data_IF_552511954566
#
_entry.id   IF_552511954566
#
_cell.length_a   1.000
_cell.length_b   1.000
_cell.length_c   1.000
_cell.angle_alpha   90.00
_cell.angle_beta   90.00
_cell.angle_gamma   90.00
#
_symmetry.space_group_name_H-M   'P 1'
#
loop_
_entity.id
_entity.type
_entity.pdbx_description
1 polymer ?
#
# COMPACT_ATOMS: atom_id res chain seq x y z
N UNK A 1 -26.71 46.41 0.74
CA UNK A 1 -26.90 44.99 -0.07
C UNK A 1 -27.04 44.34 1.56
N UNK A 2 -27.95 43.18 1.36
CA UNK A 2 -28.19 42.68 2.35
C UNK A 2 -27.10 41.30 2.77
N UNK A 3 -26.89 41.15 4.06
CA UNK A 3 -25.62 40.25 4.24
C UNK A 3 -26.00 39.32 4.61
N UNK A 4 -25.62 37.97 4.20
CA UNK A 4 -25.66 36.51 5.11
C UNK A 4 -26.27 36.45 6.39
N UNK A 5 -26.70 36.47 7.41
CA UNK A 5 -26.51 36.51 8.84
C UNK A 5 -26.17 35.31 8.93
N UNK A 6 -25.16 35.11 10.61
CA UNK A 6 -24.26 34.54 10.98
C UNK A 6 -25.37 34.02 12.17
N UNK A 7 -24.96 32.15 12.17
CA UNK A 7 -25.90 31.13 13.05
C UNK A 7 -25.65 31.64 14.70
N UNK A 8 -26.64 32.21 15.58
CA UNK A 8 -26.19 31.98 16.53
C UNK A 8 -25.26 31.15 17.54
N UNK A 9 -24.79 31.84 18.31
CA UNK A 9 -24.05 30.52 19.49
C UNK A 9 -24.80 29.41 20.20
N UNK A 10 -25.55 28.56 19.65
CA UNK A 10 -26.52 27.99 20.45
C UNK A 10 -26.47 27.68 21.81
N UNK A 11 -27.00 27.74 22.85
CA UNK A 11 -27.28 26.86 23.98
C UNK A 11 -26.59 25.71 24.22
N UNK A 12 -26.47 24.93 23.33
CA UNK A 12 -25.68 23.06 23.39
C UNK A 12 -25.31 23.30 21.78
N UNK A 13 -24.28 22.74 21.94
CA UNK A 13 -23.13 22.38 21.19
C UNK A 13 -24.12 21.18 20.12
N UNK A 14 -23.73 21.62 18.59
CA UNK A 14 -24.42 20.68 17.52
C UNK A 14 -23.52 19.11 17.72
N UNK A 15 -24.38 17.95 17.53
CA UNK A 15 -23.74 16.86 17.63
C UNK A 15 -23.05 16.63 16.31
N UNK A 16 -22.17 15.33 16.31
CA UNK A 16 -21.70 14.92 14.76
C UNK A 16 -22.54 14.83 13.64
N UNK A 17 -23.49 14.31 14.17
CA UNK A 17 -24.92 13.73 13.56
C UNK A 17 -25.40 15.09 12.26
N UNK A 18 -25.47 16.52 13.05
CA UNK A 18 -25.66 17.38 12.75
C UNK A 18 -25.08 18.05 11.74
N UNK A 19 -23.75 17.70 11.22
CA UNK A 19 -23.01 17.93 10.61
C UNK A 19 -22.42 17.16 9.36
N UNK A 20 -23.04 15.90 9.83
CA UNK A 20 -23.12 15.01 8.11
C UNK A 20 -24.32 15.50 7.42
N UNK A 21 -24.97 15.39 6.68
CA UNK A 21 -26.42 15.18 6.00
C UNK A 21 -26.71 13.58 5.87
N UNK A 22 -28.20 13.63 5.66
CA UNK A 22 -28.64 12.36 5.58
C UNK A 22 -27.68 11.70 4.15
N UNK A 23 -27.95 12.56 2.89
CA UNK A 23 -27.67 12.08 1.56
C UNK A 23 -26.03 11.94 1.86
N UNK A 24 -25.38 12.29 2.52
CA UNK A 24 -23.34 12.04 2.38
C UNK A 24 -23.08 10.57 2.24
N UNK A 25 -22.73 10.65 1.11
CA UNK A 25 -21.65 9.33 0.91
C UNK A 25 -20.94 8.54 2.01
N UNK A 26 -20.44 9.07 3.38
CA UNK A 26 -19.94 8.52 4.28
C UNK A 26 -20.66 7.83 4.81
N UNK A 27 -22.06 8.04 5.45
CA UNK A 27 -23.32 6.89 5.68
C UNK A 27 -23.40 5.64 4.85
N UNK A 28 -23.12 5.44 3.52
CA UNK A 28 -23.10 4.34 2.83
C UNK A 28 -21.63 3.43 2.92
N UNK A 29 -20.34 4.03 3.47
CA UNK A 29 -19.22 4.00 3.69
C UNK A 29 -19.60 2.84 5.11
N UNK A 30 -20.69 3.61 6.08
CA UNK A 30 -20.89 3.35 7.56
C UNK A 30 -21.89 1.89 7.50
N UNK A 31 -22.50 2.09 6.51
CA UNK A 31 -23.89 0.82 6.34
C UNK A 31 -22.99 -0.26 6.03
N UNK A 32 -22.09 -0.06 4.62
CA UNK A 32 -21.52 -0.84 3.79
C UNK A 32 -20.27 -1.90 5.03
N UNK A 33 -19.54 -1.26 5.62
CA UNK A 33 -18.88 -1.73 6.44
C UNK A 33 -19.39 -2.61 7.66
N UNK A 34 -20.63 -1.93 8.07
CA UNK A 34 -21.44 -2.54 8.97
C UNK A 34 -21.92 -3.70 8.39
N UNK A 35 -22.34 -4.11 7.52
CA UNK A 35 -22.97 -5.28 6.95
C UNK A 35 -21.89 -6.47 6.63
N UNK A 36 -20.73 -6.26 6.49
CA UNK A 36 -19.84 -7.05 6.25
C UNK A 36 -19.42 -8.15 7.85
N UNK A 37 -19.20 -9.49 7.28
CA UNK A 37 -18.69 -9.94 8.49
C UNK A 37 -17.15 -10.05 8.29
N UNK A 38 -16.08 -9.67 9.11
CA UNK A 38 -14.38 -9.42 8.55
C UNK A 38 -14.25 -10.49 8.85
N UNK A 39 -14.30 -11.75 9.59
CA UNK A 39 -13.63 -13.09 10.04
C UNK A 39 -13.58 -13.74 8.83
N UNK A 40 -14.95 -13.50 8.09
CA UNK A 40 -15.08 -14.80 6.95
C UNK A 40 -14.64 -13.71 5.65
N UNK A 41 -14.00 -12.93 5.29
CA UNK A 41 -13.36 -12.10 4.53
C UNK A 41 -11.71 -12.32 4.71
N UNK A 42 -11.09 -12.93 5.68
CA UNK A 42 -10.12 -13.23 6.08
C UNK A 42 -9.78 -12.06 6.69
N UNK A 43 -10.05 -11.34 7.85
CA UNK A 43 -9.65 -9.95 8.75
C UNK A 43 -8.96 -10.62 10.01
N UNK A 44 -8.01 -9.96 9.94
CA UNK A 44 -7.25 -10.83 11.83
C UNK A 44 -8.01 -9.93 12.51
N UNK A 45 -9.14 -10.84 13.41
CA UNK A 45 -9.45 -10.24 14.42
C UNK A 45 -8.43 -10.46 15.57
N UNK A 46 -8.64 -9.69 16.29
CA UNK A 46 -8.08 -10.55 18.10
C UNK A 46 -8.59 -10.41 18.88
N UNK A 47 -8.08 -11.89 19.34
CA UNK A 47 -9.26 -12.56 20.46
C UNK A 47 -8.48 -12.68 21.81
N UNK A 48 -7.77 -11.75 21.63
CA UNK A 48 -6.64 -11.97 23.14
C UNK A 48 -7.29 -11.53 24.65
N UNK A 49 -7.02 -11.72 25.47
CA UNK A 49 -7.30 -11.24 26.99
C UNK A 49 -5.92 -10.50 27.54
N UNK A 50 -5.20 -9.88 26.58
CA UNK A 50 -4.23 -9.24 26.94
C UNK A 50 -4.18 -7.92 28.19
N UNK A 51 -3.42 -7.96 29.04
CA UNK A 51 -3.59 -6.96 30.11
C UNK A 51 -2.93 -5.66 29.34
N UNK A 52 -3.64 -4.38 28.85
CA UNK A 52 -2.93 -3.34 27.94
C UNK A 52 -4.25 -2.52 27.17
N UNK A 53 -4.04 -1.57 26.49
CA UNK A 53 -4.96 -0.72 25.66
C UNK A 53 -6.06 -1.77 25.14
N UNK A 54 -6.82 -1.45 24.62
CA UNK A 54 -7.81 -2.04 24.05
C UNK A 54 -7.66 -2.31 22.50
N UNK A 55 -8.09 -3.07 21.38
CA UNK A 55 -7.64 -2.97 20.36
C UNK A 55 -8.40 -2.08 19.67
N UNK A 56 -8.21 -1.46 18.75
CA UNK A 56 -9.29 -0.36 17.85
C UNK A 56 -10.05 -1.53 17.36
N UNK A 57 -11.34 -1.45 17.03
CA UNK A 57 -12.35 -1.82 16.25
C UNK A 57 -11.75 -2.15 14.62
N UNK A 58 -11.74 -3.42 14.15
CA UNK A 58 -11.58 -3.55 13.09
C UNK A 58 -12.45 -2.76 11.60
N UNK A 59 -13.59 -2.85 12.04
CA UNK A 59 -14.60 -2.11 11.42
C UNK A 59 -14.33 -0.38 10.91
N UNK A 60 -13.63 -0.25 12.27
CA UNK A 60 -13.61 1.51 12.24
C UNK A 60 -12.29 1.70 11.23
N UNK A 61 -11.08 0.89 11.68
CA UNK A 61 -10.11 0.91 10.73
C UNK A 61 -10.16 0.84 9.27
N UNK A 62 -11.45 -0.39 8.51
CA UNK A 62 -10.95 -0.26 7.66
C UNK A 62 -12.40 0.70 7.05
N UNK A 63 -13.75 1.42 7.93
CA UNK A 63 -13.96 2.74 7.60
C UNK A 63 -13.28 4.17 7.02
N UNK A 64 -12.15 3.60 7.89
CA UNK A 64 -11.23 4.80 7.85
C UNK A 64 -10.35 4.56 6.25
N UNK A 65 -9.94 3.64 6.25
CA UNK A 65 -9.28 3.85 5.10
C UNK A 65 -10.04 3.55 4.02
N UNK A 66 -11.17 3.14 3.60
CA UNK A 66 -11.74 2.97 3.14
C UNK A 66 -12.42 4.54 2.51
N UNK A 67 -12.58 5.51 3.33
CA UNK A 67 -12.92 6.64 3.25
C UNK A 67 -12.27 7.34 2.31
N UNK A 68 -10.43 7.74 3.12
CA UNK A 68 -9.50 8.05 2.75
C UNK A 68 -8.90 7.62 1.04
N UNK A 69 -9.11 6.23 1.07
CA UNK A 69 -9.06 5.82 -0.22
C UNK A 69 -9.67 6.77 -1.63
N UNK A 70 -10.87 6.70 -0.76
CA UNK A 70 -11.96 7.43 -2.13
C UNK A 70 -11.43 9.12 -2.22
N UNK A 71 -11.08 9.62 -0.76
CA UNK A 71 -10.93 11.29 -0.65
C UNK A 71 -9.56 11.27 -1.33
N UNK A 72 -8.84 10.28 -2.28
CA UNK A 72 -7.16 10.11 -2.35
C UNK A 72 -6.29 11.09 -1.31
N UNK A 73 -6.71 10.10 0.44
CA UNK A 73 -5.96 10.35 1.38
C UNK A 73 -4.88 9.09 1.64
N UNK A 74 -3.74 9.27 0.96
CA UNK A 74 -2.86 7.55 1.10
C UNK A 74 -2.10 7.64 2.14
N UNK A 75 -1.42 8.68 2.55
CA UNK A 75 -0.43 8.55 3.85
C UNK A 75 -0.79 7.98 5.11
N UNK A 76 -0.30 7.38 5.98
CA UNK A 76 -0.86 6.81 7.19
C UNK A 76 -0.93 7.67 8.21
N UNK A 77 -0.02 9.01 7.98
CA UNK A 77 0.24 9.91 8.90
C UNK A 77 -0.91 11.02 8.64
N UNK A 78 -1.57 11.11 6.94
CA UNK A 78 -2.20 11.96 6.55
C UNK A 78 -3.77 11.46 7.22
N UNK A 79 -4.23 10.42 7.13
CA UNK A 79 -4.87 10.05 7.50
C UNK A 79 -5.25 9.96 8.77
N UNK A 80 -4.55 9.82 9.95
CA UNK A 80 -4.61 10.06 11.38
C UNK A 80 -5.20 11.17 11.96
N UNK A 81 -3.99 12.69 10.95
CA UNK A 81 -4.42 13.92 11.18
C UNK A 81 -6.29 14.16 10.48
N UNK A 82 -6.52 13.07 9.78
CA UNK A 82 -8.06 13.38 9.41
C UNK A 82 -8.85 13.23 10.20
N UNK A 83 -8.47 12.19 11.30
CA UNK A 83 -9.15 11.83 12.71
C UNK A 83 -9.58 12.87 13.57
N UNK A 84 -8.67 13.73 13.55
CA UNK A 84 -8.79 14.76 14.32
C UNK A 84 -9.19 16.19 14.19
N UNK A 85 -9.73 16.04 12.56
CA UNK A 85 -10.25 17.24 11.81
C UNK A 85 -11.26 17.79 11.03
N UNK A 86 -11.30 16.09 10.45
CA UNK A 86 -12.18 16.25 9.46
C UNK A 86 -13.54 15.25 10.55
N UNK A 87 -14.84 16.32 10.19
CA UNK A 87 -16.09 16.19 10.74
C UNK A 87 -16.86 14.93 10.58
N UNK A 88 -16.84 14.03 8.96
CA UNK A 88 -17.32 13.33 8.72
C UNK A 88 -16.18 11.66 8.87
N UNK A 89 -14.92 11.91 8.89
CA UNK A 89 -14.76 10.79 9.51
C UNK A 89 -14.46 10.87 10.97
N UNK A 90 -14.63 11.67 11.79
CA UNK A 90 -15.09 11.72 13.21
C UNK A 90 -16.34 11.01 13.24
N UNK A 91 -17.36 11.41 12.41
CA UNK A 91 -18.73 11.00 12.66
C UNK A 91 -18.69 9.33 12.45
N UNK A 92 -17.78 8.77 11.05
CA UNK A 92 -17.60 7.43 10.98
C UNK A 92 -16.87 6.51 11.37
N UNK A 93 -16.09 6.93 12.35
CA UNK A 93 -15.27 6.43 13.26
C UNK A 93 -15.78 6.58 15.12
N UNK A 94 -16.60 7.24 15.47
CA UNK A 94 -16.77 7.77 16.15
C UNK A 94 -16.06 8.62 17.68
N UNK A 95 -14.87 9.38 16.47
CA UNK A 95 -14.19 10.24 17.26
C UNK A 95 -12.66 9.38 17.34
N UNK A 96 -12.65 8.27 17.42
CA UNK A 96 -11.37 7.48 17.49
C UNK A 96 -10.23 8.15 16.74
N UNK A 97 -8.92 8.23 17.45
CA UNK A 97 -8.03 8.48 16.49
C UNK A 97 -6.62 7.38 16.42
N UNK A 98 -7.15 6.67 15.79
CA UNK A 98 -5.85 5.30 15.91
C UNK A 98 -4.44 6.16 14.81
N UNK A 99 -3.55 5.84 15.81
CA UNK A 99 -1.85 6.64 15.08
C UNK A 99 -1.46 6.05 13.79
N UNK A 100 -1.06 6.59 13.24
CA UNK A 100 -0.14 6.15 11.84
C UNK A 100 0.30 4.58 12.11
N UNK A 101 0.93 4.62 13.30
CA UNK A 101 1.33 2.74 13.24
C UNK A 101 0.43 2.03 12.77
N UNK A 102 -0.50 2.04 14.43
CA UNK A 102 -1.59 1.54 13.74
C UNK A 102 -2.74 1.24 12.56
N UNK A 103 -2.99 2.02 11.90
CA UNK A 103 -3.06 2.25 10.21
C UNK A 103 -2.66 1.33 9.37
N UNK A 104 -0.86 1.84 9.50
CA UNK A 104 0.02 0.99 8.58
C UNK A 104 0.04 -0.64 9.09
N UNK A 105 0.18 -0.59 9.90
CA UNK A 105 0.23 -2.28 10.94
C UNK A 105 -1.50 -2.98 10.42
N UNK A 106 -2.48 -2.47 10.35
CA UNK A 106 -3.79 -2.63 9.60
C UNK A 106 -3.89 -3.16 8.79
N UNK A 107 -3.26 -2.16 7.62
CA UNK A 107 -3.34 -2.50 5.83
C UNK A 107 -2.57 -3.57 5.67
N UNK A 108 -1.34 -3.33 6.77
CA UNK A 108 -0.16 -4.76 5.85
C UNK A 108 -0.53 -6.08 6.00
N UNK A 109 -0.45 -6.11 7.48
CA UNK A 109 -1.30 -7.38 7.77
C UNK A 109 -2.40 -7.54 6.97
N UNK A 110 -3.65 -7.02 6.87
CA UNK A 110 -5.05 -7.35 6.38
C UNK A 110 -5.26 -7.29 4.64
N UNK A 111 -3.50 -6.88 4.07
CA UNK A 111 -3.64 -6.77 2.50
C UNK A 111 -4.64 -7.55 1.59
N UNK A 112 -4.23 -8.76 2.04
CA UNK A 112 -5.15 -10.15 1.33
C UNK A 112 -6.49 -9.96 1.75
N UNK A 113 -6.88 -9.95 2.95
CA UNK A 113 -8.25 -9.33 2.79
C UNK A 113 -9.01 -8.67 2.25
N UNK A 114 -8.12 -6.93 2.42
CA UNK A 114 -8.61 -6.14 1.85
C UNK A 114 -8.78 -6.28 0.03
N UNK A 115 -7.83 -7.22 -0.25
CA UNK A 115 -7.76 -7.54 -1.80
C UNK A 115 -8.73 -8.27 -2.10
N UNK A 116 -9.06 -9.03 -1.23
CA UNK A 116 -10.43 -10.14 -1.56
C UNK A 116 -12.02 -9.19 -1.13
N UNK A 117 -11.95 -8.31 -0.54
CA UNK A 117 -13.63 -7.26 -0.17
C UNK A 117 -13.48 -6.66 -1.40
N UNK A 118 -12.46 -6.01 -1.98
CA UNK A 118 -12.48 -5.45 -3.09
C UNK A 118 -12.86 -5.75 -4.57
N UNK A 119 -12.01 -7.68 -4.44
CA UNK A 119 -12.63 -8.28 -5.47
C UNK A 119 -14.66 -8.50 -5.38
N UNK A 120 -14.99 -8.85 -4.28
CA UNK A 120 -16.51 -8.97 -4.00
C UNK A 120 -17.08 -7.95 -4.24
N UNK A 121 -16.33 -6.46 -3.62
CA UNK A 121 -17.67 -5.46 -4.22
C UNK A 121 -17.66 -5.23 -5.58
N UNK A 122 -16.66 -5.41 -6.44
CA UNK A 122 -16.66 -5.48 -8.17
C UNK A 122 -17.17 -5.94 -8.70
N UNK A 123 -17.00 -7.74 -7.92
CA UNK A 123 -18.16 -8.82 -8.48
C UNK A 123 -19.75 -8.73 -8.20
N UNK A 124 -19.81 -7.66 -6.95
CA UNK A 124 -21.17 -7.33 -6.48
C UNK A 124 -21.51 -6.15 -7.60
N UNK A 125 -21.02 -5.01 -7.52
CA UNK A 125 -21.66 -4.48 -8.63
C UNK A 125 -21.49 -4.64 -10.57
N UNK A 126 -21.00 -5.74 -10.51
CA UNK A 126 -21.03 -6.84 -11.79
C UNK A 126 -22.32 -7.13 -11.77
N UNK A 127 -22.73 -8.09 -10.85
CA UNK A 127 -23.91 -8.44 -11.08
C UNK A 127 -25.42 -7.56 -10.79
N UNK A 128 -25.04 -6.19 -9.89
CA UNK A 128 -26.02 -5.46 -10.72
C UNK A 128 -26.47 -4.36 -11.87
N UNK A 129 -25.27 -4.72 -12.74
CA UNK A 129 -24.87 -4.37 -14.21
C UNK A 129 -24.73 -2.86 -14.12
N UNK A 130 -23.98 -2.55 -12.78
CA UNK A 130 -23.23 -0.69 -12.26
C UNK A 130 -22.18 -0.79 -13.40
N UNK A 131 -21.24 -2.23 -13.22
CA UNK A 131 -19.83 -1.79 -13.56
C UNK A 131 -19.49 -3.53 -14.96
N UNK A 132 -19.58 -3.23 -16.06
CA UNK A 132 -20.12 -4.26 -17.40
C UNK A 132 -18.35 -4.74 -17.15
N UNK A 133 -17.21 -4.12 -16.50
CA UNK A 133 -16.12 -4.52 -17.04
C UNK A 133 -15.18 -4.90 -18.06
N UNK A 134 -16.02 -3.75 -19.65
CA UNK A 134 -15.58 -4.15 -20.74
C UNK A 134 -14.25 -3.29 -20.62
N UNK A 135 -14.37 -2.17 -20.25
CA UNK A 135 -13.52 -1.12 -20.75
C UNK A 135 -12.69 -1.09 -18.73
N UNK A 136 -11.36 -0.93 -18.67
CA UNK A 136 -10.34 -0.91 -17.79
C UNK A 136 -9.39 0.11 -18.05
N UNK A 137 -10.01 1.67 -17.59
CA UNK A 137 -9.37 2.36 -17.68
C UNK A 137 -8.18 2.68 -16.80
N UNK A 138 -6.64 2.42 -16.51
CA UNK A 138 -5.77 2.61 -15.55
C UNK A 138 -5.10 3.93 -16.09
N UNK A 139 -5.79 5.50 -15.43
CA UNK A 139 -4.69 6.54 -15.68
C UNK A 139 -4.10 6.30 -14.77
N UNK A 140 -2.81 6.53 -14.71
CA UNK A 140 -1.96 6.22 -13.99
C UNK A 140 -0.77 8.04 -14.62
N UNK A 141 -1.30 8.56 -13.79
CA UNK A 141 0.26 10.11 -13.84
C UNK A 141 1.33 8.93 -13.29
N UNK A 142 2.54 9.04 -14.42
CA UNK A 142 4.10 8.51 -13.67
C UNK A 142 4.71 9.38 -13.81
N UNK A 143 4.80 10.34 -12.09
CA UNK A 143 5.26 10.78 -11.97
C UNK A 143 7.24 9.85 -11.10
N UNK A 144 7.58 11.34 -12.04
CA UNK A 144 9.32 10.40 -11.70
C UNK A 144 9.62 10.80 -10.65
N UNK A 145 9.57 10.13 -9.62
CA UNK A 145 10.32 10.52 -8.64
C UNK A 145 12.16 10.57 -8.83
N UNK A 146 12.73 11.81 -8.29
CA UNK A 146 13.85 11.91 -8.38
C UNK A 146 15.00 10.98 -7.70
N UNK A 147 14.49 9.65 -7.39
CA UNK A 147 14.89 8.55 -7.09
C UNK A 147 14.68 7.49 -7.86
N UNK A 148 16.27 7.43 -8.94
CA UNK A 148 15.51 6.70 -10.14
C UNK A 148 15.49 4.68 -9.41
N UNK A 149 14.56 3.75 -9.76
CA UNK A 149 14.37 2.78 -9.41
C UNK A 149 16.25 2.04 -10.12
N UNK A 150 16.61 2.06 -10.62
CA UNK A 150 18.03 1.54 -10.83
C UNK A 150 19.11 2.58 -10.05
N UNK A 151 18.44 3.47 -8.71
CA UNK A 151 19.65 3.61 -7.92
C UNK A 151 19.14 3.32 -6.38
N UNK A 152 18.36 3.06 -6.32
CA UNK A 152 17.92 2.50 -5.10
C UNK A 152 17.75 0.51 -4.78
N UNK A 153 19.13 0.53 -4.14
CA UNK A 153 19.72 -0.46 -3.64
C UNK A 153 19.77 -0.87 -2.13
N UNK A 154 18.54 -1.74 -1.53
CA UNK A 154 19.12 -2.67 -0.52
C UNK A 154 19.68 -4.01 -0.40
N UNK A 155 20.00 -4.13 0.45
CA UNK A 155 21.05 -5.49 0.79
C UNK A 155 20.16 -6.28 0.28
N UNK A 156 18.61 -6.50 0.47
CA UNK A 156 17.92 -7.59 -0.20
C UNK A 156 17.96 -7.48 -1.51
N UNK A 157 18.03 -6.12 -2.27
CA UNK A 157 17.95 -6.28 -3.35
C UNK A 157 18.75 -6.11 -4.03
N UNK A 158 19.92 -5.84 -3.90
CA UNK A 158 21.62 -6.61 -4.15
C UNK A 158 21.90 -7.98 -4.13
N UNK A 159 21.31 -8.85 -3.07
CA UNK A 159 21.71 -10.30 -3.13
C UNK A 159 20.63 -10.60 -4.53
N UNK A 160 19.05 -10.49 -4.19
CA UNK A 160 18.32 -10.81 -5.45
C UNK A 160 19.24 -10.86 -7.15
N UNK A 161 19.48 -9.14 -6.77
CA UNK A 161 20.58 -9.39 -8.49
C UNK A 161 21.59 -9.96 -8.90
N UNK A 162 22.68 -10.49 -7.68
CA UNK A 162 23.47 -10.86 -7.83
C UNK A 162 23.30 -12.98 -7.82
N UNK A 163 22.01 -13.52 -7.33
CA UNK A 163 21.31 -14.41 -7.72
C UNK A 163 21.08 -14.56 -8.57
N UNK A 164 20.24 -13.45 -9.69
CA UNK A 164 19.64 -13.72 -10.93
C UNK A 164 21.01 -13.83 -11.70
N UNK A 165 22.08 -12.80 -11.93
CA UNK A 165 23.04 -12.90 -12.71
C UNK A 165 23.82 -14.02 -12.17
N UNK A 166 24.04 -14.86 -11.40
CA UNK A 166 24.48 -16.42 -11.25
C UNK A 166 23.78 -17.30 -11.90
N UNK A 167 22.75 -17.15 -11.86
CA UNK A 167 21.97 -17.99 -12.49
C UNK A 167 21.60 -17.54 -13.77
N UNK A 168 21.87 -16.53 -14.27
CA UNK A 168 22.14 -16.18 -16.06
C UNK A 168 23.35 -17.09 -16.64
N UNK A 169 24.57 -16.80 -16.01
CA UNK A 169 26.06 -17.63 -16.13
C UNK A 169 25.76 -18.77 -16.12
N UNK A 170 25.11 -19.33 -14.92
CA UNK A 170 25.11 -20.98 -15.22
C UNK A 170 24.02 -21.68 -16.27
N UNK A 171 22.88 -20.59 -16.51
CA UNK A 171 22.55 -20.47 -18.03
C UNK A 171 23.29 -20.92 -19.24
N UNK A 172 23.99 -19.69 -19.45
CA UNK A 172 25.09 -19.65 -20.51
C UNK A 172 25.79 -20.45 -20.32
N UNK A 173 26.41 -21.02 -19.32
CA UNK A 173 27.67 -21.90 -19.36
C UNK A 173 26.90 -23.26 -20.11
N UNK A 174 25.78 -23.63 -19.42
CA UNK A 174 25.28 -25.11 -19.37
C UNK A 174 24.85 -24.69 -21.67
N UNK A 175 24.43 -23.68 -21.96
CA UNK A 175 24.04 -23.80 -23.10
C UNK A 175 25.54 -23.55 -24.32
N UNK A 176 26.76 -23.01 -23.72
CA UNK A 176 27.82 -23.26 -24.54
C UNK A 176 28.28 -24.38 -24.19
N UNK A 177 27.94 -25.30 -23.48
CA UNK A 177 28.73 -27.01 -23.49
C UNK A 177 27.35 -27.43 -24.28
N UNK A 178 26.14 -27.22 -24.82
CA UNK A 178 25.53 -28.09 -25.31
C UNK A 178 26.02 -27.52 -26.77
N UNK A 179 26.05 -26.42 -27.32
CA UNK A 179 26.00 -25.66 -28.40
C UNK A 179 27.45 -26.67 -29.07
N UNK A 180 26.91 -26.91 -30.51
CA UNK A 180 28.25 -27.34 -31.91
C UNK A 180 28.86 -26.18 -32.08
N UNK A 181 30.32 -26.45 -32.68
CA UNK A 181 31.35 -25.82 -32.90
C UNK A 181 31.23 -24.81 -33.78
N UNK A 182 30.16 -23.77 -33.58
CA UNK A 182 29.67 -22.49 -33.98
C UNK A 182 30.73 -21.07 -33.15
N UNK A 183 31.97 -20.91 -33.53
CA UNK A 183 32.75 -20.28 -33.02
C UNK A 183 32.00 -18.61 -32.82
N UNK A 184 31.01 -17.93 -33.39
CA UNK A 184 29.88 -16.91 -33.38
C UNK A 184 29.20 -16.93 -32.24
N UNK A 185 28.69 -17.72 -32.17
CA UNK A 185 27.94 -18.25 -30.96
C UNK A 185 28.41 -17.87 -29.51
N UNK A 186 29.46 -19.06 -30.11
CA UNK A 186 30.58 -18.93 -28.48
C UNK A 186 31.37 -17.52 -27.85
N UNK A 187 31.65 -17.24 -28.77
CA UNK A 187 31.88 -15.48 -28.47
C UNK A 187 31.21 -14.53 -27.81
N UNK A 188 29.57 -14.85 -28.61
CA UNK A 188 28.58 -13.84 -28.01
C UNK A 188 28.40 -14.35 -26.39
N UNK A 189 28.24 -15.13 -26.30
CA UNK A 189 27.82 -16.19 -25.08
C UNK A 189 29.21 -15.78 -23.89
N UNK A 190 30.64 -15.55 -24.48
CA UNK A 190 31.63 -14.93 -23.43
C UNK A 190 31.76 -13.84 -22.98
N UNK A 191 30.95 -13.15 -24.02
CA UNK A 191 31.27 -11.47 -24.01
C UNK A 191 29.63 -11.41 -22.87
N UNK A 192 28.69 -11.96 -22.81
CA UNK A 192 27.74 -11.86 -21.96
C UNK A 192 27.62 -12.09 -20.32
N UNK A 193 28.67 -13.41 -20.34
CA UNK A 193 29.13 -13.80 -19.22
C UNK A 193 30.05 -13.09 -18.52
N UNK A 194 31.50 -12.28 -19.26
CA UNK A 194 32.08 -11.16 -18.82
C UNK A 194 31.08 -10.15 -17.90
N UNK A 195 30.07 -9.62 -19.13
CA UNK A 195 29.23 -8.78 -18.31
C UNK A 195 28.49 -9.18 -17.16
N UNK A 196 28.12 -10.23 -16.91
CA UNK A 196 27.40 -10.23 -15.97
C UNK A 196 28.55 -10.42 -14.65
N UNK A 197 29.56 -11.26 -14.86
CA UNK A 197 30.51 -10.93 -13.90
C UNK A 197 31.01 -9.04 -13.00
N UNK A 198 31.20 -8.53 -14.36
CA UNK A 198 31.50 -7.08 -13.86
C UNK A 198 30.52 -6.58 -13.33
N UNK A 199 29.22 -7.12 -13.30
CA UNK A 199 27.97 -6.20 -12.62
C UNK A 199 27.55 -6.95 -11.53
N UNK A 200 28.33 -8.53 -11.50
CA UNK A 200 28.16 -8.41 -9.77
C UNK A 200 29.47 -8.40 -9.22
N UNK A 201 30.68 -7.60 -9.78
CA UNK A 201 31.63 -7.01 -9.15
C UNK A 201 31.30 -5.58 -8.44
N UNK A 202 30.35 -4.87 -9.16
CA UNK A 202 29.68 -3.43 -9.44
C UNK A 202 28.91 -3.74 -7.89
N UNK A 203 28.08 -5.06 -8.03
CA UNK A 203 26.87 -5.17 -6.95
C UNK A 203 27.70 -4.96 -5.90
N UNK A 204 29.10 -5.99 -5.53
CA UNK A 204 29.70 -6.96 -4.52
C UNK A 204 30.25 -5.51 -3.89
N UNK A 205 30.69 -4.65 -4.93
CA UNK A 205 31.57 -3.03 -3.70
C UNK A 205 30.21 -2.01 -3.58
N UNK A 206 29.33 -1.88 -4.23
CA UNK A 206 28.23 -1.06 -3.68
C UNK A 206 27.57 -2.29 -2.56
N UNK A 207 27.68 -3.29 -2.14
CA UNK A 207 27.38 -3.89 -0.82
C UNK A 207 28.07 -3.43 0.11
N UNK A 208 29.45 -3.36 0.32
CA UNK A 208 30.71 -2.97 0.90
C UNK A 208 30.44 -1.76 1.05
N UNK A 209 30.10 -0.61 0.31
CA UNK A 209 29.89 0.66 0.55
C UNK A 209 28.98 0.91 1.59
N UNK A 210 27.38 0.41 1.14
CA UNK A 210 26.35 0.19 2.01
C UNK A 210 26.28 -0.21 3.53
N UNK A 211 27.13 -0.98 3.50
CA UNK A 211 27.52 -1.67 4.83
C UNK A 211 28.61 -0.59 5.51
N UNK A 212 29.54 0.23 4.62
CA UNK A 212 30.54 0.79 5.86
C UNK A 212 29.37 2.39 5.83
N UNK A 213 28.71 2.38 5.14
CA UNK A 213 27.48 4.07 5.62
C UNK A 213 27.02 3.60 6.99
N UNK A 214 26.00 2.03 6.66
CA UNK A 214 25.34 1.94 7.70
C UNK A 214 26.32 2.15 9.22
N UNK A 215 27.56 1.90 9.14
CA UNK A 215 27.99 1.81 10.48
C UNK A 215 28.13 3.39 10.88
N UNK A 216 28.63 4.12 9.33
CA UNK A 216 28.85 5.84 9.98
C UNK A 216 27.84 6.77 10.32
N UNK A 217 26.03 6.18 10.14
CA UNK A 217 25.27 6.69 10.65
C UNK A 217 24.70 6.45 12.15
N UNK A 218 25.35 5.81 12.85
CA UNK A 218 25.28 4.91 14.01
C UNK A 218 26.06 5.30 14.99
N UNK A 219 26.71 7.13 15.07
CA UNK A 219 26.58 7.95 15.97
C UNK A 219 25.97 9.00 16.52
#
# INVERSE_FOLDING_TARGET
MAFIESIDRNLFPNTLDDYVSEDNPVRVIDAYVDSLNLEEIGFKTYSGNNAGQKPYKRKHLLKLYIYCYMNKIRSSRRIEMETTRNMEVMWLVGKVTPDHGTISAFMKVNRKAIKQLFKEFTLMLKGFGLVNGEIVAIDGTKIKASNSKSKHFTENIIKKKIEYYEAKIDEYINEFLETPENHDMKQVMDEKVESYKARIDQLNSLKKELKDEGKSRSV
#
